data_IF_264196229504
#
_entry.id   IF_264196229504
#
_cell.length_a   1.000
_cell.length_b   1.000
_cell.length_c   1.000
_cell.angle_alpha   90.00
_cell.angle_beta   90.00
_cell.angle_gamma   90.00
#
_symmetry.space_group_name_H-M   'P 1'
#
loop_
_entity.id
_entity.type
_entity.pdbx_description
1 polymer ?
#
# COMPACT_ATOMS: atom_id res chain seq x y z
N UNK A 1 9.56 9.79 -9.56
CA UNK A 1 9.46 8.97 -8.29
C UNK A 1 10.38 9.05 -7.27
N UNK A 2 10.41 9.47 -5.96
CA UNK A 2 11.06 9.54 -5.35
C UNK A 2 10.72 8.60 -4.06
N UNK A 3 11.83 8.61 -3.17
CA UNK A 3 11.48 7.38 -2.03
C UNK A 3 11.59 8.67 -0.73
N UNK A 4 11.07 8.56 0.01
CA UNK A 4 10.66 9.48 1.10
C UNK A 4 10.79 9.31 2.60
N UNK A 5 11.86 9.16 3.68
CA UNK A 5 11.59 8.34 4.74
C UNK A 5 11.18 9.55 5.47
N UNK A 6 10.03 9.29 6.73
CA UNK A 6 9.58 10.13 7.85
C UNK A 6 10.24 9.38 8.43
N UNK A 7 11.28 9.52 9.54
CA UNK A 7 11.71 9.24 11.05
C UNK A 7 11.14 10.59 11.91
N UNK A 8 10.87 10.04 13.09
CA UNK A 8 10.77 10.60 14.52
C UNK A 8 10.14 10.01 15.57
N UNK A 9 10.28 10.77 17.01
CA UNK A 9 9.48 10.04 18.43
C UNK A 9 8.50 9.48 18.02
N UNK A 10 7.43 9.20 18.50
CA UNK A 10 6.32 8.38 19.10
C UNK A 10 5.48 9.67 19.21
N UNK A 11 4.48 9.97 18.48
CA UNK A 11 3.64 11.10 18.75
C UNK A 11 3.73 12.40 18.35
N UNK A 12 4.67 12.44 17.36
CA UNK A 12 5.24 13.61 16.43
C UNK A 12 4.62 13.56 15.16
N UNK A 13 3.27 12.80 15.29
CA UNK A 13 2.41 12.79 13.62
C UNK A 13 2.52 12.04 12.82
N UNK A 14 3.39 11.35 12.50
CA UNK A 14 3.57 10.98 11.58
C UNK A 14 2.69 9.49 11.11
N UNK A 15 1.79 9.15 11.52
CA UNK A 15 0.80 8.30 10.88
C UNK A 15 -0.43 8.85 11.14
N UNK A 16 -0.79 10.36 12.05
CA UNK A 16 -1.53 11.50 11.71
C UNK A 16 -1.17 12.21 10.10
N UNK A 17 -0.17 12.52 9.78
CA UNK A 17 -0.11 12.88 8.61
C UNK A 17 -0.20 11.43 7.49
N UNK A 18 0.11 10.41 7.32
CA UNK A 18 -0.92 9.06 6.80
C UNK A 18 -1.75 9.36 6.55
N UNK A 19 -2.49 8.99 7.51
CA UNK A 19 -4.10 9.41 8.14
C UNK A 19 -4.64 10.34 7.41
N UNK A 20 -4.52 11.79 7.30
CA UNK A 20 -4.61 12.39 6.75
C UNK A 20 -4.50 12.60 5.27
N UNK A 21 -3.18 11.56 4.62
CA UNK A 21 -3.21 11.95 3.18
C UNK A 21 -4.08 10.63 2.15
N UNK A 22 -4.58 9.94 3.17
CA UNK A 22 -5.66 9.08 2.82
C UNK A 22 -6.94 9.48 2.55
N UNK A 23 -7.26 10.30 3.74
CA UNK A 23 -8.94 11.20 3.79
C UNK A 23 -9.59 10.49 4.72
N UNK A 24 -8.24 10.07 6.07
CA UNK A 24 -9.51 9.33 7.04
C UNK A 24 -10.12 10.45 7.90
N UNK A 25 -11.27 10.18 8.27
CA UNK A 25 -12.49 11.04 8.89
C UNK A 25 -12.30 11.99 9.89
N UNK A 26 -11.68 10.83 10.41
CA UNK A 26 -11.47 10.50 12.30
C UNK A 26 -10.59 12.40 11.94
N UNK A 27 -9.67 12.80 11.42
CA UNK A 27 -8.84 14.12 11.12
C UNK A 27 -9.46 15.12 10.52
N UNK A 28 -9.40 15.86 11.03
CA UNK A 28 -9.70 17.29 10.38
C UNK A 28 -8.10 18.17 10.20
N UNK A 29 -8.45 18.73 8.53
CA UNK A 29 -7.10 19.92 8.50
C UNK A 29 -7.74 21.12 8.68
N UNK A 30 -6.71 21.71 9.84
CA UNK A 30 -7.87 22.99 10.37
C UNK A 30 -7.13 24.21 9.42
N UNK A 31 -5.66 24.10 8.56
CA UNK A 31 -4.93 25.02 8.31
C UNK A 31 -3.88 24.15 7.27
N UNK A 32 -3.66 24.45 6.00
CA UNK A 32 -2.85 24.36 5.15
C UNK A 32 -3.40 23.48 3.61
N UNK A 33 -2.37 23.38 2.76
CA UNK A 33 -3.36 22.31 1.65
C UNK A 33 -2.82 21.39 0.82
N UNK A 34 -2.94 20.33 0.55
CA UNK A 34 -2.15 19.42 0.11
C UNK A 34 -2.76 19.09 -1.46
N UNK A 35 -1.78 19.19 -2.62
CA UNK A 35 -1.94 19.08 -3.67
C UNK A 35 -1.24 17.72 -4.10
N UNK A 36 -2.36 16.77 -5.08
CA UNK A 36 -1.70 15.74 -5.45
C UNK A 36 -1.99 15.80 -7.20
N UNK A 37 -0.70 16.14 -7.97
CA UNK A 37 -1.58 15.88 -9.57
C UNK A 37 -2.46 17.24 -10.06
N UNK A 38 -2.17 18.58 -8.94
CA UNK A 38 -2.50 19.53 -9.57
C UNK A 38 -4.36 19.75 -8.70
N UNK A 39 -4.39 18.37 -8.29
CA UNK A 39 -5.95 18.42 -7.64
C UNK A 39 -5.73 18.74 -5.89
N UNK A 40 -6.46 19.49 -5.15
CA UNK A 40 -6.99 19.53 -3.88
C UNK A 40 -7.09 18.18 -3.11
N UNK A 41 -6.68 17.82 -2.51
CA UNK A 41 -6.36 16.24 -1.86
C UNK A 41 -7.74 16.70 -0.74
N UNK A 42 -7.89 17.56 -0.79
CA UNK A 42 -8.62 17.88 1.19
C UNK A 42 -9.83 18.19 0.25
N UNK A 43 -10.34 18.57 -0.86
CA UNK A 43 -11.51 18.07 -1.28
C UNK A 43 -12.10 16.64 -1.78
N UNK A 44 -11.08 15.36 -2.05
CA UNK A 44 -11.68 14.19 -2.36
C UNK A 44 -11.96 13.65 -1.49
N UNK A 45 -12.87 12.59 -1.27
CA UNK A 45 -13.28 11.20 -0.50
C UNK A 45 -11.77 10.35 -0.29
N UNK A 46 -12.06 9.61 0.54
CA UNK A 46 -11.74 8.59 0.52
C UNK A 46 -10.98 7.12 -0.48
N UNK A 47 -12.08 7.43 -1.57
CA UNK A 47 -12.40 6.49 -2.54
C UNK A 47 -11.90 6.91 -3.65
N UNK A 48 -11.54 8.39 -3.78
CA UNK A 48 -11.27 9.42 -5.08
C UNK A 48 -9.62 9.73 -4.71
N UNK A 49 -9.55 9.42 -3.62
CA UNK A 49 -8.19 9.52 -3.35
C UNK A 49 -7.57 8.32 -3.82
N UNK A 50 -7.71 7.16 -3.13
CA UNK A 50 -7.62 5.46 -3.88
C UNK A 50 -7.39 5.44 -5.59
N UNK A 51 -8.93 5.93 -6.25
CA UNK A 51 -8.68 6.11 -7.07
C UNK A 51 -7.55 6.81 -8.20
N UNK A 52 -7.35 7.82 -7.53
CA UNK A 52 -6.14 8.80 -7.79
C UNK A 52 -5.13 8.40 -8.23
N UNK A 53 -4.87 6.90 -6.96
CA UNK A 53 -3.96 6.37 -7.22
C UNK A 53 -2.62 6.35 -6.07
N UNK A 54 -3.70 6.51 -4.77
CA UNK A 54 -3.14 6.84 -3.51
C UNK A 54 -3.29 5.82 -2.56
N UNK A 55 -1.88 4.33 -1.73
CA UNK A 55 -2.57 3.42 -1.47
C UNK A 55 -1.68 3.59 -0.01
N UNK A 56 -2.14 3.32 0.68
CA UNK A 56 -1.51 3.15 2.24
C UNK A 56 -1.48 1.46 2.78
N UNK A 57 -0.64 1.42 3.32
CA UNK A 57 -0.12 0.06 4.10
C UNK A 57 -0.09 0.37 5.54
N UNK A 58 -0.95 -0.38 5.64
CA UNK A 58 -1.21 0.05 7.47
C UNK A 58 -0.53 -0.79 8.42
N UNK A 59 -0.11 0.24 9.64
CA UNK A 59 0.66 -0.21 10.80
C UNK A 59 -0.02 -1.50 11.03
N UNK A 60 -1.04 -1.99 11.34
CA UNK A 60 -2.12 -2.89 11.69
C UNK A 60 -3.18 -3.12 10.60
N UNK A 61 -2.33 -4.22 9.38
CA UNK A 61 -3.36 -4.83 8.48
C UNK A 61 -4.84 -5.53 8.90
N UNK A 62 -5.92 -4.42 8.31
CA UNK A 62 -7.37 -4.71 8.88
C UNK A 62 -7.50 -6.23 7.96
N UNK A 63 -8.39 -7.45 8.93
CA UNK A 63 -8.90 -8.19 8.21
C UNK A 63 -10.20 -8.42 8.13
N UNK A 64 -10.82 -9.03 6.96
CA UNK A 64 -11.83 -8.86 6.12
C UNK A 64 -12.69 -10.47 6.54
N UNK A 65 -12.91 -10.98 7.27
CA UNK A 65 -13.70 -12.19 7.19
C UNK A 65 -14.66 -12.30 6.10
N UNK A 66 -14.90 -13.83 5.53
CA UNK A 66 -15.44 -13.87 4.52
C UNK A 66 -15.42 -13.46 3.10
N UNK A 67 -14.23 -12.57 3.05
CA UNK A 67 -14.33 -11.88 1.71
C UNK A 67 -12.74 -12.76 1.49
N UNK A 68 -13.22 -13.48 0.22
CA UNK A 68 -11.71 -14.12 0.24
C UNK A 68 -10.15 -12.96 -0.79
N UNK A 69 -9.68 -13.26 -0.77
CA UNK A 69 -8.07 -12.02 -1.49
C UNK A 69 -8.43 -12.48 -2.85
N UNK A 70 -9.03 -13.13 -3.43
CA UNK A 70 -8.84 -13.35 -4.88
C UNK A 70 -10.08 -12.15 -5.26
N UNK A 71 -11.66 -12.36 -4.51
CA UNK A 71 -12.23 -11.48 -4.68
C UNK A 71 -12.52 -9.80 -4.39
N UNK A 72 -12.00 -9.97 -3.34
CA UNK A 72 -11.19 -8.44 -3.03
C UNK A 72 -10.24 -7.93 -4.29
N UNK A 73 -9.41 -8.46 -4.10
CA UNK A 73 -8.15 -7.82 -5.57
C UNK A 73 -8.91 -7.87 -6.65
N UNK A 74 -10.33 -8.52 -6.96
CA UNK A 74 -10.81 -8.34 -8.10
C UNK A 74 -11.52 -6.97 -8.46
N UNK A 75 -12.53 -6.93 -7.27
CA UNK A 75 -13.66 -5.64 -7.11
C UNK A 75 -12.56 -4.85 -7.10
N UNK A 76 -11.65 -4.86 -6.77
CA UNK A 76 -10.04 -3.53 -6.42
C UNK A 76 -10.04 -2.59 -7.49
N UNK A 77 -9.03 -3.96 -8.63
CA UNK A 77 -8.62 -3.89 -9.49
C UNK A 77 -9.78 -3.38 -10.62
N UNK A 78 -10.73 -4.11 -10.50
CA UNK A 78 -12.05 -3.58 -11.60
C UNK A 78 -12.54 -2.12 -11.79
N UNK A 79 -12.42 -1.80 -10.49
CA UNK A 79 -13.28 -0.42 -9.90
C UNK A 79 -12.27 0.61 -10.38
N UNK A 80 -10.87 0.67 -10.04
CA UNK A 80 -9.98 1.44 -10.77
C UNK A 80 -9.20 1.54 -12.09
N UNK A 81 -9.77 0.02 -12.72
CA UNK A 81 -10.09 0.20 -14.68
C UNK A 81 -11.20 0.76 -15.07
N UNK A 82 -12.20 0.89 -13.91
CA UNK A 82 -13.77 1.66 -14.40
C UNK A 82 -12.92 3.03 -14.55
N UNK A 83 -12.60 3.48 -12.85
CA UNK A 83 -12.66 5.02 -13.01
C UNK A 83 -11.55 5.46 -13.90
N UNK A 84 -10.24 4.76 -14.74
CA UNK A 84 -9.67 4.56 -15.59
C UNK A 84 -10.41 4.88 -17.17
N UNK A 85 -11.47 4.64 -17.38
CA UNK A 85 -12.61 4.37 -18.76
C UNK A 85 -11.85 3.07 -19.16
N UNK A 86 -11.31 2.17 -18.41
CA UNK A 86 -10.82 0.95 -19.16
C UNK A 86 -11.86 -0.68 -18.72
N UNK A 87 -12.04 -1.37 -19.26
CA UNK A 87 -12.75 -2.39 -19.47
C UNK A 87 -12.37 -3.07 -18.15
N UNK A 88 -13.46 -4.12 -17.37
CA UNK A 88 -12.73 -5.20 -16.55
C UNK A 88 -12.31 -6.25 -17.15
N UNK A 89 -11.18 -6.66 -16.15
CA UNK A 89 -10.39 -8.12 -16.45
C UNK A 89 -11.51 -9.24 -16.55
N UNK A 90 -11.03 -10.14 -17.52
CA UNK A 90 -11.62 -11.36 -17.76
C UNK A 90 -11.46 -12.04 -16.73
N UNK A 91 -11.62 -13.21 -16.20
CA UNK A 91 -11.17 -14.02 -14.94
C UNK A 91 -9.89 -14.58 -15.18
N UNK A 92 -9.49 -14.74 -16.68
CA UNK A 92 -8.77 -15.39 -17.04
C UNK A 92 -7.04 -14.38 -16.57
N UNK A 93 -7.59 -13.11 -17.37
CA UNK A 93 -6.50 -11.96 -17.12
C UNK A 93 -6.60 -11.62 -15.68
N UNK A 94 -7.26 -11.70 -15.05
CA UNK A 94 -7.05 -11.29 -13.95
C UNK A 94 -6.38 -12.50 -12.72
N UNK A 95 -6.54 -13.78 -13.32
CA UNK A 95 -5.54 -14.76 -12.14
C UNK A 95 -4.26 -14.98 -13.39
N UNK A 96 -3.93 -14.27 -14.28
CA UNK A 96 -2.55 -14.27 -14.35
C UNK A 96 -1.92 -13.00 -14.08
N UNK A 97 -2.55 -12.22 -14.21
CA UNK A 97 -2.00 -10.64 -12.99
C UNK A 97 -1.62 -10.96 -11.80
N UNK A 98 -2.62 -11.74 -10.75
CA UNK A 98 -2.17 -12.38 -9.85
C UNK A 98 -1.56 -12.85 -9.56
N UNK A 99 -1.17 -14.01 -10.15
CA UNK A 99 0.06 -14.69 -10.52
C UNK A 99 1.31 -14.19 -10.28
N UNK A 100 1.36 -13.39 -11.50
CA UNK A 100 2.11 -12.40 -11.65
C UNK A 100 2.96 -11.52 -10.43
N UNK A 101 1.75 -10.43 -10.09
CA UNK A 101 2.33 -9.97 -8.82
C UNK A 101 2.23 -10.70 -7.44
N UNK A 102 2.02 -11.68 -7.35
CA UNK A 102 1.99 -12.53 -6.08
C UNK A 102 3.76 -13.13 -6.05
N UNK A 103 4.23 -13.11 -7.23
CA UNK A 103 5.88 -13.88 -7.24
C UNK A 103 6.56 -12.90 -6.98
N UNK A 104 6.38 -11.53 -7.12
CA UNK A 104 7.11 -10.18 -6.41
C UNK A 104 7.18 -10.38 -5.18
N UNK A 105 6.60 -10.52 -3.89
CA UNK A 105 6.28 -10.59 -3.20
C UNK A 105 6.26 -11.69 -2.31
N UNK A 106 6.88 -12.97 -2.93
CA UNK A 106 6.83 -14.50 -2.39
C UNK A 106 5.40 -14.95 -1.69
N UNK A 107 4.38 -14.59 -2.02
CA UNK A 107 2.93 -14.67 -1.38
C UNK A 107 2.85 -15.93 -1.81
N UNK A 108 2.52 -17.09 -0.66
CA UNK A 108 2.07 -18.43 -0.99
C UNK A 108 1.03 -18.28 -1.89
N UNK A 109 0.37 -19.20 -2.64
CA UNK A 109 -0.94 -19.63 -3.19
C UNK A 109 -2.06 -19.67 -2.28
N UNK A 110 -1.55 -20.54 -1.20
CA UNK A 110 -2.74 -20.66 -0.25
C UNK A 110 -3.47 -19.71 0.27
N UNK A 111 -3.07 -18.72 0.53
CA UNK A 111 -3.66 -17.58 1.38
C UNK A 111 -4.10 -16.58 0.28
N UNK A 112 -3.82 -16.81 -1.12
CA UNK A 112 -4.88 -15.61 -1.90
C UNK A 112 -6.24 -16.76 -1.82
N UNK A 113 -6.72 -17.85 -1.44
CA UNK A 113 -8.27 -18.21 -1.43
C UNK A 113 -8.85 -17.98 0.36
N UNK A 114 -7.64 -17.60 1.01
CA UNK A 114 -8.07 -17.38 2.11
C UNK A 114 -9.35 -15.79 2.62
N UNK A 115 -9.82 -16.10 3.25
CA UNK A 115 -10.33 -14.48 3.53
C UNK A 115 -9.24 -13.46 3.89
N UNK A 116 -8.94 -12.43 3.48
CA UNK A 116 -8.52 -11.13 3.88
C UNK A 116 -7.05 -10.87 4.96
N UNK A 117 -6.92 -11.30 5.13
CA UNK A 117 -5.58 -10.81 6.45
C UNK A 117 -6.60 -12.36 7.32
N UNK A 118 -6.81 -12.78 7.43
CA UNK A 118 -7.63 -13.68 8.29
C UNK A 118 -6.71 -14.96 8.62
N UNK A 119 -6.32 -15.03 9.93
CA UNK A 119 -5.33 -15.82 10.79
C UNK A 119 -4.15 -15.78 10.30
N UNK A 120 -3.54 -14.93 9.53
CA UNK A 120 -2.16 -14.67 8.56
C UNK A 120 -0.91 -13.93 10.03
N UNK A 121 -0.18 -14.81 9.69
CA UNK A 121 0.71 -13.89 10.67
C UNK A 121 1.32 -12.57 10.29
N UNK A 122 2.34 -11.70 11.19
CA UNK A 122 2.67 -10.70 10.87
C UNK A 122 3.15 -10.32 9.39
N UNK A 123 4.35 -11.20 9.24
CA UNK A 123 4.98 -11.34 8.10
C UNK A 123 4.16 -11.35 6.91
N UNK A 124 3.18 -12.43 7.03
CA UNK A 124 1.87 -12.86 5.82
C UNK A 124 1.33 -12.11 5.36
N UNK A 125 1.01 -10.86 6.76
CA UNK A 125 -0.08 -9.81 6.43
C UNK A 125 0.28 -8.56 5.96
N UNK A 126 1.57 -8.33 6.08
CA UNK A 126 2.54 -7.53 5.36
C UNK A 126 3.17 -7.68 3.94
N UNK A 127 3.44 -8.67 3.59
CA UNK A 127 3.36 -9.46 2.33
C UNK A 127 2.72 -9.01 1.71
N UNK A 128 0.71 -9.55 1.98
CA UNK A 128 -0.67 -9.11 1.32
C UNK A 128 -0.40 -7.67 0.93
N UNK A 129 0.16 -6.63 2.07
CA UNK A 129 -0.23 -5.20 1.44
C UNK A 129 0.54 -5.35 0.67
N UNK A 130 2.06 -5.19 0.25
CA UNK A 130 2.99 -5.22 -0.72
C UNK A 130 2.19 -5.70 -2.06
N UNK A 131 1.77 -7.11 -1.46
CA UNK A 131 1.47 -7.78 -3.07
C UNK A 131 -0.20 -6.64 -3.84
N UNK A 132 -0.84 -6.17 -2.82
CA UNK A 132 -1.86 -5.15 -2.97
C UNK A 132 -1.39 -4.12 -3.36
N UNK A 133 -0.61 -3.51 -3.29
CA UNK A 133 0.30 -2.51 -3.67
C UNK A 133 1.02 -2.67 -5.32
N UNK A 134 1.29 -3.94 -5.50
CA UNK A 134 1.68 -4.78 -6.72
C UNK A 134 0.43 -5.19 -7.62
N UNK A 135 -0.85 -4.99 -7.56
CA UNK A 135 -1.57 -5.51 -8.19
C UNK A 135 -2.42 -3.95 -8.63
N UNK A 136 -2.35 -3.25 -7.46
CA UNK A 136 -3.26 -1.59 -7.78
C UNK A 136 -2.23 -0.44 -8.48
N UNK A 137 -0.82 -0.58 -8.88
CA UNK A 137 0.15 0.10 -8.87
C UNK A 137 -0.25 1.39 -8.69
N UNK A 138 -0.36 1.91 -7.73
CA UNK A 138 -0.58 3.57 -7.02
C UNK A 138 0.49 4.20 -7.81
N UNK A 139 0.78 5.47 -7.61
CA UNK A 139 1.44 7.09 -7.69
C UNK A 139 2.13 7.26 -6.76
N UNK A 140 1.15 6.59 -6.11
CA UNK A 140 2.21 7.38 -4.29
C UNK A 140 1.27 5.88 -2.87
N UNK A 141 2.45 5.33 -3.49
CA UNK A 141 2.40 4.49 -1.83
C UNK A 141 2.83 5.11 -0.38
N UNK A 142 2.24 4.94 0.49
CA UNK A 142 2.52 5.51 1.83
C UNK A 142 2.63 3.77 3.12
N UNK A 143 3.69 3.92 3.47
CA UNK A 143 4.06 2.39 4.11
C UNK A 143 4.58 2.87 5.92
N UNK A 144 3.48 2.62 6.22
CA UNK A 144 2.84 3.42 7.26
C UNK A 144 3.59 2.27 8.49
N UNK A 145 4.83 2.52 9.67
CA UNK A 145 5.24 1.63 10.12
C UNK A 145 5.51 -0.34 9.25
N UNK A 146 5.19 -0.26 8.56
CA UNK A 146 5.59 -1.09 7.83
C UNK A 146 6.33 -2.46 8.08
N UNK A 147 7.51 -1.98 8.68
CA UNK A 147 8.84 -3.13 9.18
C UNK A 147 7.76 -3.49 10.78
N UNK A 148 7.05 -2.74 11.73
CA UNK A 148 6.92 -3.49 13.00
C UNK A 148 6.36 -4.65 12.96
N UNK A 149 7.01 -5.27 14.35
CA UNK A 149 6.85 -6.40 14.36
C UNK A 149 7.26 -7.58 13.19
N UNK A 150 7.89 -7.41 12.32
CA UNK A 150 8.82 -8.34 11.28
C UNK A 150 10.22 -8.62 11.99
N UNK A 151 9.90 -9.79 11.33
CA UNK A 151 11.88 -10.09 11.52
C UNK A 151 12.28 -9.97 10.15
N UNK A 152 13.84 -10.30 10.33
CA UNK A 152 15.12 -10.11 9.14
C UNK A 152 14.21 -10.39 7.70
N UNK A 153 13.94 -11.60 7.59
CA UNK A 153 13.74 -11.74 6.63
C UNK A 153 12.44 -12.05 5.75
N UNK A 154 11.43 -11.44 6.67
CA UNK A 154 10.06 -10.86 6.22
C UNK A 154 10.77 -9.27 5.81
N UNK A 155 11.37 -8.67 6.77
CA UNK A 155 11.66 -7.10 6.65
C UNK A 155 12.29 -7.18 5.21
N UNK A 156 12.99 -7.66 4.81
CA UNK A 156 13.84 -8.06 3.45
C UNK A 156 12.90 -8.33 2.56
N UNK A 157 12.36 -8.95 2.36
CA UNK A 157 11.24 -9.51 1.54
C UNK A 157 10.39 -8.28 1.16
N UNK A 158 9.83 -8.03 1.97
CA UNK A 158 8.67 -6.65 2.28
C UNK A 158 9.89 -5.70 1.17
N UNK A 159 10.80 -5.48 1.70
CA UNK A 159 11.43 -4.20 1.21
C UNK A 159 11.82 -4.03 0.16
N UNK A 160 12.48 -5.15 -0.70
CA UNK A 160 12.86 -5.86 -2.15
C UNK A 160 11.18 -5.89 -2.81
N UNK A 161 10.23 -6.25 -2.36
CA UNK A 161 8.94 -5.74 -2.77
C UNK A 161 8.92 -4.54 -3.44
N UNK A 162 8.79 -3.87 -2.70
CA UNK A 162 8.84 -2.22 -2.70
C UNK A 162 9.85 -1.73 -4.03
N UNK A 163 10.89 -2.64 -4.37
CA UNK A 163 12.19 -1.55 -4.53
C UNK A 163 11.68 -2.30 -6.18
N UNK A 164 11.14 -3.19 -6.26
CA UNK A 164 10.97 -3.76 -7.52
C UNK A 164 9.71 -2.99 -8.00
N UNK A 165 8.73 -2.49 -7.37
CA UNK A 165 7.36 -2.27 -7.40
C UNK A 165 7.39 -0.29 -7.94
N UNK A 166 9.05 0.29 -7.87
CA UNK A 166 9.67 1.20 -7.96
C UNK A 166 9.54 1.43 -9.11
N UNK A 167 9.32 3.15 -9.81
CA UNK A 167 9.16 3.71 -11.20
C UNK A 167 9.72 4.91 -10.95
N UNK A 168 10.00 5.33 -12.43
CA UNK A 168 10.55 6.83 -12.19
C UNK A 168 9.14 7.61 -12.33
N UNK A 169 7.71 7.11 -12.42
CA UNK A 169 6.21 7.63 -12.34
C UNK A 169 5.46 7.47 -10.77
N UNK A 170 6.36 6.44 -9.91
CA UNK A 170 5.83 6.10 -8.43
C UNK A 170 6.66 6.82 -7.58
N UNK A 171 6.11 6.82 -6.50
CA UNK A 171 6.48 7.81 -5.56
C UNK A 171 6.33 6.89 -4.31
N UNK A 172 6.80 7.18 -3.20
CA UNK A 172 6.79 6.08 -1.80
C UNK A 172 7.28 7.04 -0.65
N UNK A 173 6.69 7.41 0.31
CA UNK A 173 6.69 8.05 1.79
C UNK A 173 6.75 6.89 2.47
N UNK A 174 7.63 6.55 3.36
CA UNK A 174 7.94 5.16 3.92
C UNK A 174 7.77 6.07 5.76
N UNK A 175 7.43 5.84 6.28
CA UNK A 175 7.30 6.34 7.75
C UNK A 175 7.37 4.82 8.74
N UNK A 176 8.86 5.34 9.77
CA UNK A 176 9.53 4.05 10.27
C UNK A 176 10.10 4.99 11.42
N UNK A 177 10.41 3.66 12.32
CA UNK A 177 11.59 3.75 13.41
C UNK A 177 13.08 3.53 13.40
N UNK A 178 13.05 2.59 12.34
CA UNK A 178 13.91 1.58 12.02
C UNK A 178 14.73 1.80 11.18
N UNK A 179 15.89 2.06 11.12
CA UNK A 179 17.21 2.32 10.15
C UNK A 179 17.04 1.23 9.24
N UNK A 180 17.13 -0.03 9.72
CA UNK A 180 17.04 -1.22 9.25
C UNK A 180 16.30 -1.43 8.01
N UNK A 181 14.81 -1.00 7.56
CA UNK A 181 14.27 -0.93 6.59
C UNK A 181 14.51 0.21 5.60
N UNK A 182 15.30 1.37 6.00
CA UNK A 182 15.84 2.35 5.34
C UNK A 182 17.11 1.71 4.37
N UNK A 183 18.33 0.25 5.27
CA UNK A 183 19.11 0.03 4.60
C UNK A 183 18.83 -0.76 3.26
N UNK A 184 17.36 -0.98 3.60
CA UNK A 184 17.38 -2.31 2.44
C UNK A 184 16.18 -1.39 1.30
N UNK A 185 15.68 -0.02 1.15
CA UNK A 185 14.81 0.91 0.76
C UNK A 185 15.69 1.63 -0.13
N UNK A 186 16.64 2.09 0.72
CA UNK A 186 17.14 3.59 0.24
C UNK A 186 16.59 4.34 -0.08
N UNK A 187 16.25 5.56 0.61
CA UNK A 187 15.28 6.36 0.55
C UNK A 187 16.17 7.64 -0.09
N UNK A 188 15.65 8.62 -0.86
CA UNK A 188 16.12 9.34 -1.47
C UNK A 188 16.38 10.19 -0.84
N UNK A 189 15.49 10.84 0.08
CA UNK A 189 15.43 12.09 1.34
C UNK A 189 15.56 11.17 2.61
N UNK A 190 15.74 11.75 3.79
CA UNK A 190 15.18 11.82 5.21
C UNK A 190 14.85 12.62 5.82
#
# INVERSE_FOLDING_TARGET
GEVHAIMGPNGSGKSTLSSVLVGNPAFEVTKGSITFYGKNLLELSPEDRSHEGIFLSFQYPVEIPGVSMVNFMRAAVNEQRKYKGLPALTASEFLKLMREKRAVVELDNKLANRSVNEGFSGGEKKRNEIFQMAMLEPRLSILDETDSGLDIDALRIVAEGVNKLKTPDTSCIVITHYQRLLDYIKPDIV
#
